data_IF_949751102642
#
_entry.id   IF_949751102642
#
_cell.length_a   1.000
_cell.length_b   1.000
_cell.length_c   1.000
_cell.angle_alpha   90.00
_cell.angle_beta   90.00
_cell.angle_gamma   90.00
#
_symmetry.space_group_name_H-M   'P 1'
#
loop_
_entity.id
_entity.type
_entity.pdbx_description
1 polymer ?
#
# COMPACT_ATOMS: atom_id res chain seq x y z
N UNK A 1 12.69 12.70 22.88
CA UNK A 1 11.58 12.00 22.78
C UNK A 1 11.39 12.25 21.15
N UNK A 2 11.42 11.11 20.48
CA UNK A 2 11.83 11.00 18.93
C UNK A 2 10.22 10.01 18.98
N UNK A 3 9.53 10.44 17.56
CA UNK A 3 8.91 9.38 16.79
C UNK A 3 8.92 8.35 16.06
N UNK A 4 8.97 7.33 16.71
CA UNK A 4 8.12 6.34 15.97
C UNK A 4 7.61 5.75 14.97
N UNK A 5 7.75 5.47 13.85
CA UNK A 5 6.50 4.77 12.83
C UNK A 5 6.32 3.41 13.00
N UNK A 6 6.00 2.65 13.06
CA UNK A 6 6.34 0.86 12.46
C UNK A 6 4.79 0.53 11.22
N UNK A 7 5.56 -0.18 10.19
CA UNK A 7 4.59 -0.38 9.18
C UNK A 7 5.25 -1.93 9.13
N UNK A 8 4.35 -2.77 9.34
CA UNK A 8 4.68 -4.56 8.87
C UNK A 8 4.43 -4.35 7.37
N UNK A 9 5.74 -4.88 6.75
CA UNK A 9 5.74 -5.12 4.97
C UNK A 9 6.58 -5.88 4.56
N UNK A 10 6.29 -6.18 3.66
CA UNK A 10 7.52 -7.84 2.97
C UNK A 10 6.63 -7.88 1.53
N UNK A 11 7.42 -9.35 1.34
CA UNK A 11 6.76 -9.88 -0.27
C UNK A 11 6.10 -10.66 -0.26
N UNK A 12 5.24 -10.73 0.84
CA UNK A 12 4.03 -11.95 0.87
C UNK A 12 2.93 -10.71 1.08
N UNK A 13 3.01 -9.41 1.56
CA UNK A 13 2.73 -8.46 2.49
C UNK A 13 2.06 -7.41 1.62
N UNK A 14 2.97 -6.82 1.06
CA UNK A 14 2.80 -5.51 0.20
C UNK A 14 3.24 -3.98 0.87
N UNK A 15 3.16 -3.18 0.58
CA UNK A 15 3.30 -1.62 1.08
C UNK A 15 2.10 -0.95 1.50
N UNK A 16 1.41 -1.26 1.68
CA UNK A 16 -0.30 -0.49 2.24
C UNK A 16 0.10 -0.19 3.67
N UNK A 17 0.83 -0.49 4.36
CA UNK A 17 1.25 -0.28 5.95
C UNK A 17 2.33 1.20 5.80
N UNK A 18 3.23 0.85 4.85
CA UNK A 18 4.45 1.71 5.04
C UNK A 18 3.97 3.13 4.08
N UNK A 19 2.67 3.16 3.04
CA UNK A 19 1.90 4.13 2.84
C UNK A 19 0.98 4.86 3.65
N UNK A 20 0.63 4.56 4.38
CA UNK A 20 -0.19 5.12 5.83
C UNK A 20 0.67 5.51 6.86
N UNK A 21 1.91 4.65 7.23
CA UNK A 21 3.04 4.79 8.37
C UNK A 21 3.36 6.16 7.77
N UNK A 22 3.97 6.49 5.67
CA UNK A 22 4.47 7.30 5.02
C UNK A 22 3.78 8.99 5.33
N UNK A 23 2.23 8.54 4.90
CA UNK A 23 1.23 9.87 5.16
C UNK A 23 1.61 10.47 6.49
N UNK A 24 1.09 9.26 7.90
CA UNK A 24 1.09 10.09 9.16
C UNK A 24 2.74 10.78 9.08
N UNK A 25 3.91 10.06 9.04
CA UNK A 25 5.42 10.93 8.62
C UNK A 25 5.02 12.49 8.07
N UNK A 26 4.57 12.15 6.71
CA UNK A 26 4.55 13.93 6.60
C UNK A 26 4.09 14.37 7.25
N UNK A 27 2.38 14.03 7.72
CA UNK A 27 2.06 14.88 8.85
C UNK A 27 2.44 15.62 10.36
N UNK A 28 3.38 14.90 10.37
CA UNK A 28 4.14 14.54 11.49
C UNK A 28 5.68 15.14 11.22
N UNK A 29 6.33 15.63 9.93
CA UNK A 29 7.66 15.92 9.50
C UNK A 29 8.07 16.94 10.72
N UNK A 30 7.97 17.90 11.43
CA UNK A 30 8.27 18.40 12.34
C UNK A 30 8.89 18.04 13.19
N UNK A 31 8.80 16.87 13.47
CA UNK A 31 9.24 16.00 14.48
C UNK A 31 10.34 15.15 13.69
N UNK A 32 10.65 14.97 12.70
CA UNK A 32 11.61 14.30 12.02
C UNK A 32 11.45 12.50 12.17
N UNK A 33 9.92 11.93 12.14
CA UNK A 33 9.83 10.60 12.22
C UNK A 33 11.06 9.64 11.94
N UNK A 34 10.99 8.52 12.76
CA UNK A 34 11.91 7.77 11.80
C UNK A 34 10.76 6.40 11.92
N UNK A 35 10.98 5.99 10.11
CA UNK A 35 10.08 4.47 9.58
C UNK A 35 10.71 3.01 9.85
N UNK A 36 10.05 2.96 10.74
CA UNK A 36 10.26 1.29 10.69
C UNK A 36 9.76 0.45 9.82
N UNK A 37 10.30 -0.51 9.36
CA UNK A 37 9.70 -1.64 8.43
C UNK A 37 10.17 -2.94 8.49
N UNK A 38 9.53 -3.80 7.96
CA UNK A 38 9.83 -5.62 8.71
C UNK A 38 11.06 -5.70 7.73
N UNK A 39 11.20 -4.98 6.31
CA UNK A 39 12.00 -5.46 5.25
C UNK A 39 12.66 -4.22 4.81
N UNK A 40 13.51 -4.99 4.34
CA UNK A 40 14.65 -3.29 3.85
C UNK A 40 14.47 -2.56 2.79
N UNK A 41 13.53 -3.38 1.90
CA UNK A 41 12.72 -2.76 0.20
C UNK A 41 12.24 -1.42 0.34
N UNK A 42 10.85 -1.99 1.53
CA UNK A 42 10.03 -0.80 1.52
C UNK A 42 10.53 0.03 2.56
N UNK A 43 11.60 0.18 3.24
CA UNK A 43 12.54 1.62 3.94
C UNK A 43 12.37 2.40 2.72
N UNK A 44 13.99 1.90 1.87
CA UNK A 44 14.03 2.18 0.68
C UNK A 44 13.29 3.32 -0.03
N UNK A 45 12.50 2.42 -0.55
CA UNK A 45 10.85 2.38 -1.45
C UNK A 45 10.12 3.73 -1.14
N UNK A 46 10.05 4.13 0.35
CA UNK A 46 9.45 4.94 1.54
C UNK A 46 10.47 6.31 1.17
N UNK A 47 11.63 5.71 1.49
CA UNK A 47 12.59 7.05 1.20
C UNK A 47 12.55 7.68 0.22
N UNK A 48 12.84 7.00 -1.00
CA UNK A 48 12.76 7.62 -2.47
C UNK A 48 11.44 7.99 -3.33
N UNK A 49 10.50 7.38 -2.57
CA UNK A 49 8.94 8.01 -3.55
C UNK A 49 8.12 8.49 -2.40
N UNK A 50 8.04 8.13 -0.92
CA UNK A 50 7.21 8.67 -0.40
C UNK A 50 7.40 9.76 1.07
N UNK A 51 8.44 10.35 0.78
CA UNK A 51 9.26 11.78 1.39
C UNK A 51 9.58 11.28 2.78
N UNK A 52 9.44 9.52 2.73
CA UNK A 52 10.38 9.58 4.46
C UNK A 52 12.13 10.24 4.41
N UNK A 53 12.57 10.93 5.16
CA UNK A 53 13.59 11.11 5.59
C UNK A 53 14.80 9.76 5.89
N UNK A 54 14.42 9.02 7.32
CA UNK A 54 15.30 8.45 7.85
C UNK A 54 14.30 6.74 8.43
N UNK A 55 14.83 6.06 7.83
CA UNK A 55 14.01 4.85 8.44
C UNK A 55 15.23 3.81 8.55
N UNK A 56 14.78 2.94 9.36
CA UNK A 56 15.21 1.45 10.14
C UNK A 56 14.79 0.18 9.97
N UNK A 57 15.73 -0.67 9.57
CA UNK A 57 14.62 -2.04 9.63
C UNK A 57 15.08 -2.87 10.60
N UNK A 58 13.51 -3.57 10.92
CA UNK A 58 13.61 -4.26 12.17
C UNK A 58 12.36 -5.63 12.01
N UNK A 59 13.19 -6.76 12.39
CA UNK A 59 12.20 -8.07 11.63
C UNK A 59 10.64 -7.79 12.16
N UNK A 60 10.59 -7.58 13.48
CA UNK A 60 8.91 -7.41 14.13
C UNK A 60 8.58 -6.33 15.38
N UNK A 61 7.84 -5.94 15.08
CA UNK A 61 7.01 -5.01 16.06
C UNK A 61 8.02 -4.72 17.65
N UNK A 62 8.02 -6.31 18.13
CA UNK A 62 8.75 -6.25 19.30
C UNK A 62 10.33 -6.35 19.29
N UNK A 63 10.62 -6.37 18.29
CA UNK A 63 12.31 -5.30 18.22
C UNK A 63 12.64 -3.96 18.44
N UNK A 64 11.42 -3.44 18.59
CA UNK A 64 11.35 -1.49 18.34
C UNK A 64 12.05 -1.08 20.04
N UNK A 65 12.05 -1.67 20.90
CA UNK A 65 12.43 -1.60 22.75
C UNK A 65 14.01 -1.39 22.12
N UNK A 66 14.34 -2.14 21.37
CA UNK A 66 16.19 -2.30 20.96
C UNK A 66 16.80 -0.91 20.60
N UNK A 67 15.74 -0.37 19.51
CA UNK A 67 16.05 1.03 18.98
C UNK A 67 15.59 2.31 19.88
N UNK A 68 14.55 2.08 20.57
CA UNK A 68 13.67 3.18 21.33
C UNK A 68 14.10 3.34 22.20
N UNK A 69 13.95 4.73 23.08
CA UNK A 69 14.27 4.99 24.31
C UNK A 69 12.65 4.96 24.97
N UNK A 70 12.85 4.53 26.76
CA UNK A 70 11.32 5.11 27.38
C UNK A 70 11.13 6.72 27.13
N UNK A 71 9.78 6.67 27.06
CA UNK A 71 8.83 7.79 26.86
C UNK A 71 8.97 8.09 25.52
N UNK A 72 9.66 7.66 24.57
CA UNK A 72 8.99 7.92 22.90
C UNK A 72 7.74 7.46 22.48
N UNK A 73 7.71 8.18 21.51
CA UNK A 73 6.47 7.96 20.70
C UNK A 73 6.59 7.20 19.92
N UNK A 74 5.51 6.08 19.87
CA UNK A 74 5.27 4.91 18.63
C UNK A 74 4.06 4.93 18.13
N UNK A 75 3.77 5.11 16.59
CA UNK A 75 2.72 4.87 15.72
C UNK A 75 3.14 3.82 14.94
N UNK A 76 2.06 2.69 15.18
CA UNK A 76 2.50 1.34 14.42
C UNK A 76 0.78 1.27 13.24
N UNK A 77 1.25 0.08 12.34
CA UNK A 77 -0.08 -0.21 11.60
C UNK A 77 0.95 -1.92 11.15
N UNK A 78 0.17 -2.92 12.24
CA UNK A 78 0.66 -4.02 12.36
C UNK A 78 -0.45 -5.10 12.83
N UNK A 79 -0.70 -6.02 12.72
CA UNK A 79 -1.52 -7.18 13.19
C UNK A 79 -0.82 -8.05 14.30
N UNK A 80 0.58 -7.94 14.30
CA UNK A 80 1.48 -8.79 14.92
C UNK A 80 1.82 -8.31 16.56
N UNK A 81 0.44 -7.28 17.19
CA UNK A 81 0.54 -6.97 18.39
C UNK A 81 -0.24 -7.95 18.96
N UNK A 82 0.50 -8.54 20.27
CA UNK A 82 -0.75 -9.20 21.33
C UNK A 82 -1.24 -8.07 22.53
N UNK A 83 -2.18 -8.32 23.07
CA UNK A 83 -2.38 -7.81 24.31
C UNK A 83 -1.72 -7.62 25.11
N UNK A 84 -0.76 -7.94 25.47
CA UNK A 84 0.56 -8.29 26.30
C UNK A 84 1.78 -7.51 25.57
N UNK A 85 1.93 -7.14 24.44
CA UNK A 85 3.00 -6.83 23.99
C UNK A 85 2.62 -5.07 23.94
N UNK A 86 1.28 -4.86 23.69
CA UNK A 86 0.66 -3.55 23.76
C UNK A 86 0.21 -2.90 25.32
N UNK A 87 0.24 -3.80 26.07
CA UNK A 87 0.50 -3.14 27.37
C UNK A 87 1.71 -2.72 27.43
N UNK A 88 2.70 -3.76 27.43
CA UNK A 88 3.93 -3.56 27.48
C UNK A 88 4.61 -2.28 26.86
N UNK A 89 4.27 -1.72 25.68
CA UNK A 89 4.59 -1.01 24.85
C UNK A 89 3.53 0.61 25.77
N UNK A 90 2.76 0.47 25.82
CA UNK A 90 1.98 2.02 26.88
C UNK A 90 2.33 2.11 27.68
N UNK A 91 3.56 1.20 28.88
CA UNK A 91 4.22 1.67 29.87
C UNK A 91 5.94 2.04 29.44
N UNK A 92 6.14 1.44 28.33
CA UNK A 92 7.03 1.84 27.64
C UNK A 92 7.32 3.46 26.84
N UNK A 93 6.39 3.53 26.10
CA UNK A 93 6.42 4.81 25.39
C UNK A 93 5.66 5.77 26.37
N UNK A 94 5.80 7.14 25.83
CA UNK A 94 5.20 8.08 26.56
C UNK A 94 3.42 8.45 25.80
N UNK A 95 3.18 8.07 24.61
CA UNK A 95 2.49 7.39 23.70
C UNK A 95 2.29 6.39 22.21
N UNK A 96 1.14 6.27 22.46
CA UNK A 96 0.96 4.63 21.82
C UNK A 96 0.04 5.03 20.86
N UNK A 97 -0.14 5.10 19.57
CA UNK A 97 -1.25 4.52 18.09
C UNK A 97 -1.07 3.62 17.68
N UNK A 98 -2.41 2.64 16.99
CA UNK A 98 -2.31 2.08 16.26
C UNK A 98 -3.10 2.82 14.78
N UNK A 99 -2.18 2.36 13.69
CA UNK A 99 -3.48 3.04 12.34
C UNK A 99 -4.36 2.09 12.41
N UNK A 100 -5.73 2.03 12.47
CA UNK A 100 -7.00 1.00 12.41
C UNK A 100 -7.35 1.70 14.02
N UNK A 101 -7.00 1.33 14.44
CA UNK A 101 -7.99 1.90 15.97
C UNK A 101 -8.15 3.46 16.50
N UNK A 102 -7.14 3.94 16.60
CA UNK A 102 -6.86 5.52 17.54
C UNK A 102 -6.50 6.73 16.18
N UNK A 103 -5.71 5.80 14.49
CA UNK A 103 -6.11 6.64 13.80
C UNK A 103 -6.42 6.05 12.91
N UNK A 104 -7.55 6.77 11.60
CA UNK A 104 -7.95 5.99 10.54
C UNK A 104 -6.91 5.41 9.25
N UNK A 105 -7.50 4.35 8.91
CA UNK A 105 -6.89 3.78 7.48
C UNK A 105 -6.98 4.74 6.49
N UNK A 106 -7.81 5.24 6.23
CA UNK A 106 -7.77 6.42 5.22
C UNK A 106 -6.91 7.69 5.54
N UNK A 107 -6.22 7.62 5.72
CA UNK A 107 -5.17 8.39 5.71
C UNK A 107 -4.25 8.55 4.52
N UNK A 108 -3.99 10.10 3.70
CA UNK A 108 -3.62 10.35 2.33
C UNK A 108 -2.42 11.18 2.80
N UNK A 109 -1.42 10.84 1.85
CA UNK A 109 -0.37 11.67 1.88
C UNK A 109 -0.65 12.64 1.34
N UNK A 110 -1.06 14.11 1.38
CA UNK A 110 -1.98 15.16 0.57
C UNK A 110 -0.88 15.73 -0.32
N UNK A 111 0.71 15.74 0.21
CA UNK A 111 2.01 16.27 -0.32
C UNK A 111 2.26 15.96 -2.06
N UNK A 112 1.77 14.66 -1.84
CA UNK A 112 1.93 13.70 -3.00
C UNK A 112 0.82 13.32 -3.81
N UNK A 113 -0.37 13.32 -3.26
CA UNK A 113 -1.39 12.91 -4.11
C UNK A 113 -2.46 14.04 -4.01
N UNK A 114 -2.75 14.39 -5.12
CA UNK A 114 -3.66 15.34 -5.57
C UNK A 114 -4.43 15.78 -6.42
N UNK A 115 -5.82 16.16 -6.07
CA UNK A 115 -7.03 15.49 -7.23
C UNK A 115 -6.26 16.44 -8.42
N UNK A 116 -6.85 15.55 -9.69
CA UNK A 116 -6.46 15.68 -10.99
C UNK A 116 -7.96 15.89 -12.01
N UNK A 117 -7.95 17.44 -12.47
CA UNK A 117 -9.29 17.94 -13.57
C UNK A 117 -8.99 16.76 -14.96
N UNK A 118 -7.66 16.45 -15.27
CA UNK A 118 -7.78 15.84 -16.54
C UNK A 118 -6.88 14.64 -16.70
N UNK A 119 -7.16 13.42 -16.11
CA UNK A 119 -5.86 12.16 -15.87
C UNK A 119 -6.20 12.11 -17.65
N UNK A 120 -4.60 11.75 -17.06
CA UNK A 120 -4.26 11.27 -18.43
C UNK A 120 -4.44 9.51 -19.22
N UNK A 121 -4.34 8.79 -18.17
CA UNK A 121 -4.49 7.26 -18.32
C UNK A 121 -6.18 7.16 -18.39
N UNK A 122 -6.55 6.38 -18.78
CA UNK A 122 -7.79 6.45 -19.00
C UNK A 122 -8.17 5.17 -18.24
N UNK A 123 -7.46 3.88 -17.95
CA UNK A 123 -7.76 2.82 -17.55
C UNK A 123 -6.11 2.21 -16.93
N UNK A 124 -6.04 1.44 -15.86
CA UNK A 124 -5.21 0.73 -15.60
C UNK A 124 -5.49 -0.20 -14.31
N UNK A 125 -4.39 -0.81 -14.14
CA UNK A 125 -4.87 -2.49 -13.23
C UNK A 125 -3.19 -2.04 -12.22
N UNK A 126 -3.65 -2.13 -11.06
CA UNK A 126 -2.36 -2.26 -10.02
C UNK A 126 -3.37 -3.34 -9.44
N UNK A 127 -2.67 -4.47 -10.16
CA UNK A 127 -2.75 -5.91 -8.71
C UNK A 127 -2.09 -5.86 -7.33
N UNK A 128 -1.31 -5.24 -6.85
CA UNK A 128 -1.23 -5.09 -5.74
C UNK A 128 0.27 -4.80 -5.75
N UNK A 129 1.27 -4.52 -4.07
CA UNK A 129 2.89 -4.55 -4.40
C UNK A 129 3.06 -6.05 -4.84
N UNK A 130 2.83 -7.06 -4.19
CA UNK A 130 3.22 -8.33 -4.37
C UNK A 130 2.22 -9.52 -5.15
N UNK A 131 2.76 -10.67 -5.98
CA UNK A 131 2.52 -11.54 -6.77
C UNK A 131 3.37 -12.99 -6.32
N UNK A 132 3.79 -13.43 -5.11
CA UNK A 132 4.57 -14.25 -4.67
C UNK A 132 4.10 -15.77 -5.21
N UNK A 133 2.62 -15.76 -5.37
CA UNK A 133 2.25 -17.13 -6.11
C UNK A 133 1.86 -16.92 -7.87
N UNK A 134 2.13 -15.72 -8.37
CA UNK A 134 2.26 -15.62 -9.87
C UNK A 134 0.51 -15.75 -9.88
N UNK A 135 -0.49 -15.32 -8.96
CA UNK A 135 -1.92 -15.06 -9.05
C UNK A 135 -1.98 -13.98 -10.26
N UNK A 136 -1.59 -13.19 -10.73
CA UNK A 136 -1.59 -12.31 -11.50
C UNK A 136 -1.75 -13.20 -13.31
N UNK A 137 -0.56 -13.98 -13.15
CA UNK A 137 -0.28 -14.78 -14.37
C UNK A 137 -1.08 -15.37 -14.36
N UNK A 138 -1.75 -16.41 -13.57
CA UNK A 138 -2.80 -17.16 -13.52
C UNK A 138 -4.25 -16.27 -13.76
N UNK A 139 -4.56 -15.11 -13.53
CA UNK A 139 -5.65 -14.28 -14.10
C UNK A 139 -5.86 -14.45 -15.31
N UNK A 140 -4.56 -14.34 -16.11
CA UNK A 140 -4.14 -13.50 -17.27
C UNK A 140 -4.54 -15.06 -18.57
N UNK A 141 -4.54 -16.16 -17.72
CA UNK A 141 -4.19 -17.30 -18.44
C UNK A 141 -5.07 -17.65 -19.26
N UNK A 142 -4.92 -17.90 -20.74
CA UNK A 142 -5.89 -18.22 -22.32
C UNK A 142 -6.67 -16.56 -22.19
N UNK A 143 -6.33 -15.87 -21.50
CA UNK A 143 -6.84 -14.08 -21.83
C UNK A 143 -6.39 -13.78 -23.11
N UNK A 144 -7.08 -12.65 -23.52
CA UNK A 144 -6.78 -11.87 -24.90
C UNK A 144 -5.85 -11.05 -24.44
N UNK A 145 -5.13 -10.14 -24.92
CA UNK A 145 -4.92 -8.59 -25.27
C UNK A 145 -5.74 -7.45 -24.51
N UNK A 146 -5.54 -6.77 -24.07
CA UNK A 146 -7.06 -5.82 -23.41
C UNK A 146 -6.12 -4.35 -23.50
N UNK A 147 -7.23 -3.22 -23.61
CA UNK A 147 -6.41 -2.35 -24.06
C UNK A 147 -6.37 -1.68 -22.03
N UNK A 148 -4.85 -2.37 -21.65
CA UNK A 148 -5.41 -1.63 -20.27
C UNK A 148 -3.75 -2.11 -19.98
N UNK A 149 -3.69 -0.56 -19.20
CA UNK A 149 -2.57 -0.48 -18.62
C UNK A 149 -2.45 -1.42 -17.56
N UNK A 150 -1.29 -2.36 -17.04
CA UNK A 150 -0.79 -2.88 -15.66
C UNK A 150 0.52 -1.43 -14.98
N UNK A 151 0.40 -1.38 -13.79
CA UNK A 151 1.27 -1.31 -12.87
C UNK A 151 1.43 -2.09 -12.27
N UNK A 152 2.84 -2.31 -12.59
CA UNK A 152 3.72 -3.71 -11.84
C UNK A 152 3.88 -2.95 -9.80
N UNK A 153 3.98 -4.24 -9.50
CA UNK A 153 4.27 -4.12 -7.98
C UNK A 153 5.80 -3.89 -7.47
N UNK A 154 5.66 -3.12 -6.14
CA UNK A 154 7.31 -3.30 -5.73
C UNK A 154 8.22 -4.73 -5.47
N UNK A 155 7.15 -5.72 -5.35
CA UNK A 155 8.03 -7.04 -4.90
C UNK A 155 7.76 -7.91 -5.54
N UNK A 156 7.32 -7.63 -7.16
CA UNK A 156 7.33 -8.41 -8.26
C UNK A 156 8.68 -9.27 -8.68
N UNK A 157 8.63 -10.30 -8.81
CA UNK A 157 9.81 -11.36 -9.25
C UNK A 157 10.15 -10.32 -11.18
N UNK A 158 11.58 -10.26 -11.53
CA UNK A 158 12.40 -10.26 -12.45
C UNK A 158 12.13 -11.27 -13.66
N UNK A 159 11.41 -10.62 -14.92
CA UNK A 159 10.79 -11.55 -16.01
C UNK A 159 9.11 -11.88 -15.97
N UNK A 160 8.79 -11.17 -14.81
CA UNK A 160 7.33 -11.05 -14.89
C UNK A 160 6.65 -9.87 -15.87
N UNK A 161 7.11 -9.13 -16.17
CA UNK A 161 6.45 -8.07 -17.19
C UNK A 161 7.00 -8.49 -18.58
N UNK A 162 7.32 -9.56 -18.72
CA UNK A 162 7.66 -10.17 -20.07
C UNK A 162 7.16 -10.86 -20.49
N UNK A 163 6.21 -11.94 -19.16
CA UNK A 163 5.59 -12.87 -18.80
C UNK A 163 3.78 -11.82 -19.66
N UNK A 164 3.82 -11.10 -18.95
CA UNK A 164 2.68 -9.98 -18.69
C UNK A 164 2.55 -8.88 -19.67
N UNK A 165 3.20 -8.90 -20.59
CA UNK A 165 3.29 -8.20 -21.67
C UNK A 165 2.40 -8.49 -22.57
N UNK A 166 2.19 -9.56 -23.13
CA UNK A 166 1.18 -10.15 -23.91
C UNK A 166 -0.23 -9.75 -23.66
N UNK A 167 -1.04 -9.49 -22.36
CA UNK A 167 -2.10 -9.95 -22.08
C UNK A 167 -2.41 -7.75 -21.91
N UNK A 168 -1.65 -6.78 -21.65
CA UNK A 168 -1.81 -5.33 -21.76
C UNK A 168 -1.35 -4.27 -22.66
N UNK A 169 -1.93 -3.56 -22.72
CA UNK A 169 -1.26 -2.55 -23.95
C UNK A 169 -0.04 -1.73 -23.53
N UNK A 170 0.08 -1.72 -21.94
CA UNK A 170 1.16 -0.71 -21.57
C UNK A 170 1.30 -1.60 -20.09
N UNK A 171 2.99 -1.67 -19.82
CA UNK A 171 3.59 -2.22 -18.34
C UNK A 171 3.92 -0.89 -17.85
N UNK A 172 3.54 -0.45 -16.93
CA UNK A 172 4.55 0.63 -15.67
C UNK A 172 5.19 0.11 -15.06
N UNK A 173 6.34 0.43 -14.34
CA UNK A 173 7.24 0.26 -13.11
C UNK A 173 6.44 0.65 -11.99
N UNK A 174 7.36 -0.03 -10.83
CA UNK A 174 6.69 0.24 -9.55
C UNK A 174 7.31 1.62 -9.25
N UNK A 175 8.25 2.82 -10.01
CA UNK A 175 8.68 4.15 -9.56
C UNK A 175 7.67 4.75 -10.24
N UNK A 176 6.43 4.66 -10.98
CA UNK A 176 5.56 5.30 -11.55
C UNK A 176 4.02 5.25 -11.03
N UNK A 177 4.06 4.92 -9.59
CA UNK A 177 2.92 4.20 -8.95
C UNK A 177 2.30 5.79 -8.06
N UNK A 178 3.56 6.84 -7.98
CA UNK A 178 2.27 7.81 -7.56
C UNK A 178 1.63 8.59 -8.88
N UNK A 179 2.38 8.64 -9.78
CA UNK A 179 1.65 9.23 -11.08
C UNK A 179 0.71 8.46 -11.87
N UNK A 180 0.71 7.43 -11.78
CA UNK A 180 -0.29 6.40 -12.14
C UNK A 180 -1.95 6.42 -10.66
N UNK A 181 -1.40 5.97 -10.15
CA UNK A 181 -2.24 6.38 -9.16
C UNK A 181 -3.39 7.67 -9.68
N UNK A 182 -2.54 8.42 -9.38
CA UNK A 182 -2.70 10.16 -9.50
C UNK A 182 -3.29 10.49 -10.92
N UNK A 183 -3.35 9.76 -11.83
CA UNK A 183 -4.02 9.83 -13.39
C UNK A 183 -4.80 9.00 -14.20
N UNK A 184 -4.92 8.13 -13.30
CA UNK A 184 -5.84 7.42 -13.85
C UNK A 184 -7.36 7.32 -13.64
N UNK A 185 -7.92 7.92 -14.73
CA UNK A 185 -9.61 7.66 -14.36
C UNK A 185 -10.23 6.80 -13.75
N UNK A 186 -10.12 5.48 -14.47
CA UNK A 186 -10.38 4.15 -13.87
C UNK A 186 -9.98 2.97 -13.23
N UNK A 187 -9.27 3.23 -11.99
CA UNK A 187 -8.23 2.44 -11.73
C UNK A 187 -9.20 0.60 -10.95
N UNK A 188 -8.63 -0.05 -11.26
CA UNK A 188 -9.00 -1.47 -10.88
C UNK A 188 -7.83 -1.59 -10.12
N UNK A 189 -8.09 -2.13 -8.60
CA UNK A 189 -7.02 -2.41 -7.64
C UNK A 189 -6.98 -2.96 -6.28
N UNK A 190 -6.05 -4.32 -6.70
CA UNK A 190 -6.25 -5.39 -5.56
C UNK A 190 -5.35 -4.85 -3.93
N UNK A 191 -5.04 -3.59 -4.09
CA UNK A 191 -4.43 -2.70 -2.85
C UNK A 191 -5.71 -2.00 -2.43
N UNK A 192 -6.26 -1.92 -1.42
CA UNK A 192 -7.31 -0.69 -0.75
C UNK A 192 -6.50 0.28 -0.62
N UNK A 193 -5.45 0.78 0.03
CA UNK A 193 -4.78 1.49 0.32
C UNK A 193 -4.73 2.38 -1.43
N UNK A 194 -4.33 2.34 -2.54
CA UNK A 194 -4.17 2.34 -3.86
C UNK A 194 -5.64 3.05 -4.00
N UNK A 195 -6.74 1.85 -3.93
CA UNK A 195 -8.37 2.61 -4.29
C UNK A 195 -8.49 3.87 -3.52
N UNK A 196 -8.04 3.98 -1.79
CA UNK A 196 -7.85 5.27 -1.32
C UNK A 196 -7.33 6.23 -1.24
N UNK A 197 -6.13 6.38 -2.06
CA UNK A 197 -5.37 7.64 -2.96
C UNK A 197 -5.96 8.38 -4.40
N UNK A 198 -6.39 6.85 -5.15
CA UNK A 198 -7.16 6.79 -6.28
C UNK A 198 -8.31 7.77 -5.98
N UNK A 199 -9.42 7.28 -5.16
CA UNK A 199 -10.21 8.27 -4.87
C UNK A 199 -9.86 9.15 -4.26
N UNK A 200 -9.62 9.48 -3.44
CA UNK A 200 -8.94 11.21 -3.24
C UNK A 200 -8.11 12.27 -4.04
N UNK A 201 -7.48 11.39 -5.34
CA UNK A 201 -7.28 12.44 -6.17
C UNK A 201 -8.72 12.73 -7.25
N UNK A 202 -9.99 12.22 -6.89
CA UNK A 202 -11.28 12.38 -8.00
C UNK A 202 -11.15 11.50 -8.81
N UNK A 203 -10.62 10.28 -8.51
CA UNK A 203 -10.62 9.34 -10.05
C UNK A 203 -11.62 8.15 -9.46
N UNK A 204 -11.84 7.31 -10.19
CA UNK A 204 -13.25 6.49 -10.39
C UNK A 204 -12.57 4.80 -9.83
N UNK A 205 -12.04 4.59 -8.57
CA UNK A 205 -11.25 3.17 -8.65
C UNK A 205 -12.46 1.94 -8.13
N UNK A 206 -11.65 1.05 -8.83
CA UNK A 206 -12.44 -0.03 -8.44
C UNK A 206 -12.03 -1.49 -8.08
N UNK A 207 -12.35 -1.63 -6.75
CA UNK A 207 -11.61 -2.74 -5.76
C UNK A 207 -11.75 -4.19 -6.24
N UNK A 208 -10.62 -4.33 -7.11
CA UNK A 208 -10.40 -6.20 -7.02
C UNK A 208 -10.29 -6.81 -5.81
N UNK A 209 -11.30 -8.09 -5.13
CA UNK A 209 -10.75 -8.77 -4.52
C UNK A 209 -10.30 -9.76 -4.83
N UNK A 210 -9.16 -10.02 -4.66
CA UNK A 210 -8.16 -11.34 -4.72
C UNK A 210 -8.35 -11.75 -4.03
N UNK A 211 -8.34 -13.77 -4.15
CA UNK A 211 -8.87 -14.70 -3.63
C UNK A 211 -7.54 -15.16 -2.88
N UNK A 212 -6.45 -14.67 -3.36
CA UNK A 212 -5.50 -14.88 -2.28
C UNK A 212 -4.95 -13.74 -1.62
N UNK A 213 -5.64 -13.04 -0.88
CA UNK A 213 -5.54 -12.11 0.32
C UNK A 213 -6.57 -12.32 1.12
N UNK A 214 -6.23 -11.98 2.27
CA UNK A 214 -7.68 -11.37 3.37
C UNK A 214 -7.57 -9.74 3.55
N UNK A 215 -8.61 -9.20 3.38
CA UNK A 215 -8.55 -7.97 3.82
C UNK A 215 -9.45 -7.60 5.18
N UNK A 216 -8.76 -7.04 6.23
CA UNK A 216 -9.60 -6.90 7.42
C UNK A 216 -9.97 -5.82 7.00
N UNK A 217 -9.72 -4.66 6.34
CA UNK A 217 -10.33 -3.44 5.94
C UNK A 217 -11.53 -3.08 4.91
N UNK A 218 -12.29 -4.14 4.38
CA UNK A 218 -12.44 -4.52 3.31
C UNK A 218 -14.05 -2.88 3.53
N UNK A 219 -14.87 -2.85 4.82
CA UNK A 219 -15.70 -1.92 5.49
C UNK A 219 -14.89 -0.42 4.94
N UNK A 220 -13.50 -0.10 4.33
CA UNK A 220 -13.59 1.33 4.23
C UNK A 220 -13.78 1.43 2.48
N UNK A 221 -14.06 0.48 1.65
CA UNK A 221 -13.99 0.09 0.37
C UNK A 221 -15.87 0.02 0.23
N UNK A 222 -16.51 -0.53 1.33
CA UNK A 222 -17.85 -0.55 1.08
C UNK A 222 -18.56 1.01 1.77
N UNK A 223 -17.65 1.53 2.85
CA UNK A 223 -18.03 3.09 3.06
C UNK A 223 -17.99 4.40 1.79
N UNK A 224 -17.48 3.95 1.00
CA UNK A 224 -17.08 4.96 -0.24
C UNK A 224 -17.57 4.60 -1.30
N UNK A 225 -18.38 3.87 -0.96
CA UNK A 225 -19.30 3.19 -2.54
C UNK A 225 -17.99 2.95 -3.41
N UNK A 226 -17.17 2.55 -3.33
CA UNK A 226 -15.72 1.92 -4.01
C UNK A 226 -16.84 0.62 -4.57
N UNK A 227 -17.10 0.51 -5.96
CA UNK A 227 -17.35 -1.10 -6.64
C UNK A 227 -16.58 -2.05 -6.25
N UNK A 228 -16.66 -3.13 -5.67
CA UNK A 228 -16.12 -4.44 -5.54
C UNK A 228 -16.04 -5.65 -6.53
N UNK A 229 -15.23 -5.87 -7.34
CA UNK A 229 -14.87 -6.89 -8.29
C UNK A 229 -14.70 -8.47 -7.53
N UNK A 230 -14.41 -9.65 -8.47
CA UNK A 230 -14.07 -10.56 -8.07
C UNK A 230 -14.08 -11.88 -9.32
N UNK A 231 -13.51 -11.91 -9.94
CA UNK A 231 -13.65 -12.76 -10.97
C UNK A 231 -11.82 -13.41 -11.35
N UNK A 232 -11.99 -14.94 -11.52
CA UNK A 232 -10.75 -16.04 -11.93
C UNK A 232 -10.27 -15.40 -13.38
N UNK A 233 -10.59 -14.79 -13.86
CA UNK A 233 -10.20 -14.11 -15.40
C UNK A 233 -10.09 -12.62 -15.82
N UNK A 234 -9.20 -12.17 -16.30
CA UNK A 234 -9.00 -10.90 -16.85
C UNK A 234 -9.72 -10.56 -17.59
N UNK A 235 -10.21 -11.62 -18.70
CA UNK A 235 -11.62 -11.79 -19.92
C UNK A 235 -12.53 -10.93 -19.17
N UNK A 236 -13.16 -11.29 -17.76
CA UNK A 236 -14.59 -10.74 -17.30
C UNK A 236 -14.07 -10.17 -16.28
N UNK A 237 -13.25 -9.87 -15.49
CA UNK A 237 -12.65 -8.75 -15.13
C UNK A 237 -13.03 -7.15 -16.12
N UNK A 238 -12.59 -7.35 -17.50
CA UNK A 238 -13.00 -6.30 -18.44
C UNK A 238 -14.10 -5.98 -18.84
N UNK A 239 -15.11 -7.01 -18.91
CA UNK A 239 -15.94 -6.82 -19.43
C UNK A 239 -17.72 -6.07 -18.13
N UNK A 240 -17.17 -5.97 -16.61
CA UNK A 240 -18.40 -5.70 -15.94
C UNK A 240 -17.60 -4.05 -15.71
#
# INVERSE_FOLDING_TARGET
>A
MQVYLYAKSGHSIGLDATRRCAAVGAFLQEFDPILCTSDFRAGAYAKEHLGIKKYVSVDVLSNLPNIMQRGDILIYDSDEASDFMEKHMRDFCSSLYKIGSDIPKNIINTTLFNPQNNPQNNKAFFFGDDDYNNALLNLCHNSKQHDLTLLMGHYFFLGNETKLAPFFSLILEEEEYIQTIQNTKYLLSGSINACLESFYCGNSPVFYKRCDKSYLDIELIEQLDIPIISSASLDEIVKE
#
